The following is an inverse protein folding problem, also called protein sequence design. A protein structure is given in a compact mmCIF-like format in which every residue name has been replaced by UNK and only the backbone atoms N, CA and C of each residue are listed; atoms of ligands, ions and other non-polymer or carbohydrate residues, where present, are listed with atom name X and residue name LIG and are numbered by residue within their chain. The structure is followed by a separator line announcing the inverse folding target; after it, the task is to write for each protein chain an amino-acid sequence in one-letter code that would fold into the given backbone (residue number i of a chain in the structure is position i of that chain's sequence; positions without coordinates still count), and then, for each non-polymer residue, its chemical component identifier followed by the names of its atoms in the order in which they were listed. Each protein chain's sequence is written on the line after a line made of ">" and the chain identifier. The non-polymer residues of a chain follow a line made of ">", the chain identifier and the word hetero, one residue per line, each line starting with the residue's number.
data_IF_476690206551
#
_entry.id   IF_476690206551
#
_cell.length_a   1.000
_cell.length_b   1.000
_cell.length_c   1.000
_cell.angle_alpha   90.00
_cell.angle_beta   90.00
_cell.angle_gamma   90.00
#
_symmetry.space_group_name_H-M   'P 1'
#
loop_
_entity.id
_entity.type
_entity.pdbx_description
1 polymer ?
#
# COMPACT_ATOMS: atom_id res chain seq x y z
N UNK A 1 -6.59 -6.04 14.48
CA UNK A 1 -5.61 -7.33 14.13
C UNK A 1 -4.41 -6.61 14.89
N UNK A 2 -3.87 -7.56 15.53
CA UNK A 2 -3.08 -7.59 16.37
C UNK A 2 -1.57 -6.78 16.08
N UNK A 3 -1.29 -7.24 14.50
CA UNK A 3 -0.02 -7.10 14.35
C UNK A 3 0.75 -5.34 13.82
N UNK A 4 -0.58 -4.94 13.64
CA UNK A 4 -0.31 -3.30 13.39
C UNK A 4 0.22 -2.40 14.90
N UNK A 5 1.04 -1.35 14.37
CA UNK A 5 1.77 -0.63 15.51
C UNK A 5 1.42 0.70 14.61
N UNK A 6 0.60 1.23 16.10
CA UNK A 6 0.37 2.72 15.34
C UNK A 6 1.67 3.89 16.17
N UNK A 7 2.30 4.87 15.10
CA UNK A 7 3.21 5.98 15.88
C UNK A 7 3.07 7.04 15.38
N UNK A 8 3.36 8.48 16.00
CA UNK A 8 2.85 9.43 15.20
C UNK A 8 4.35 9.74 14.21
N UNK A 9 3.60 10.36 12.71
CA UNK A 9 4.78 11.08 12.31
C UNK A 9 5.88 11.48 12.67
N UNK A 10 6.14 12.69 13.72
CA UNK A 10 7.52 12.60 13.83
C UNK A 10 8.31 11.86 14.81
N UNK A 11 7.55 11.01 15.77
CA UNK A 11 8.04 10.10 16.09
C UNK A 11 8.99 9.03 15.10
N UNK A 12 7.98 8.60 14.48
CA UNK A 12 8.54 7.58 13.51
C UNK A 12 9.55 7.96 12.42
N UNK A 13 9.88 9.57 12.20
CA UNK A 13 11.13 10.14 11.30
C UNK A 13 12.03 10.51 12.24
N UNK A 14 11.99 10.31 13.41
CA UNK A 14 13.51 10.46 14.29
C UNK A 14 13.29 9.33 14.74
N UNK A 15 12.85 7.86 14.67
CA UNK A 15 13.43 6.59 15.29
C UNK A 15 12.92 5.58 14.09
N UNK A 16 13.37 6.16 12.68
CA UNK A 16 12.99 5.47 11.38
C UNK A 16 13.50 3.65 11.23
N UNK A 17 15.06 4.21 11.99
CA UNK A 17 15.99 2.86 11.81
C UNK A 17 15.02 1.79 12.79
N UNK A 18 14.55 2.00 13.76
CA UNK A 18 13.76 1.33 14.93
C UNK A 18 12.60 0.54 14.54
N UNK A 19 12.08 1.66 13.69
CA UNK A 19 10.67 0.80 13.26
C UNK A 19 10.58 0.20 11.97
N UNK A 20 11.74 0.12 10.97
CA UNK A 20 12.60 -0.50 9.94
C UNK A 20 12.52 -1.87 10.74
N UNK A 21 12.69 -2.26 11.47
CA UNK A 21 13.27 -3.28 12.50
C UNK A 21 11.81 -4.06 13.03
N UNK A 22 11.00 -2.74 13.64
CA UNK A 22 9.46 -2.92 14.24
C UNK A 22 8.68 -3.46 13.07
N UNK A 23 8.63 -3.25 11.72
CA UNK A 23 7.31 -3.03 10.41
C UNK A 23 8.11 -4.99 10.54
N UNK A 24 9.81 -5.58 10.76
CA UNK A 24 9.78 -7.12 10.21
C UNK A 24 8.48 -7.84 11.52
N UNK A 25 8.33 -7.56 12.86
CA UNK A 25 7.70 -7.94 13.47
C UNK A 25 6.37 -8.06 13.63
N UNK A 26 6.01 -6.52 13.53
CA UNK A 26 4.26 -5.70 13.11
C UNK A 26 3.88 -5.71 11.79
N UNK A 27 4.92 -6.19 10.79
CA UNK A 27 4.29 -6.23 9.84
C UNK A 27 3.56 -5.39 9.03
N UNK A 28 3.15 -4.27 10.10
CA UNK A 28 2.53 -2.73 9.16
C UNK A 28 2.86 -1.87 10.55
N UNK A 29 3.41 -0.89 10.06
CA UNK A 29 3.59 0.45 10.96
C UNK A 29 2.66 1.52 10.44
N UNK A 30 1.44 1.93 10.94
CA UNK A 30 0.55 2.62 10.77
C UNK A 30 1.14 4.52 11.74
N UNK A 31 1.21 5.46 10.43
CA UNK A 31 1.72 6.38 10.97
C UNK A 31 0.68 7.44 11.13
N UNK A 32 0.58 8.35 12.09
CA UNK A 32 -0.01 9.41 11.89
C UNK A 32 0.20 10.58 12.54
N UNK A 33 -0.70 11.62 12.17
CA UNK A 33 -0.27 13.00 12.28
C UNK A 33 -1.99 13.71 12.74
N UNK A 34 -1.79 14.51 13.49
CA UNK A 34 -2.71 15.31 14.46
C UNK A 34 -4.10 14.63 14.59
N UNK A 35 -3.69 13.07 15.09
CA UNK A 35 -4.81 12.01 15.25
C UNK A 35 -5.37 11.56 14.32
N UNK A 36 -4.89 11.69 13.01
CA UNK A 36 -5.34 10.71 11.82
C UNK A 36 -4.28 9.98 11.33
N UNK A 37 -4.78 9.23 10.63
CA UNK A 37 -3.80 8.40 9.54
C UNK A 37 -3.22 8.78 8.60
N UNK A 38 -2.34 9.06 8.20
CA UNK A 38 -1.70 9.67 6.74
C UNK A 38 -1.00 8.79 6.60
N UNK A 39 -1.09 7.81 6.62
CA UNK A 39 0.33 6.63 5.68
C UNK A 39 0.40 5.78 6.53
N UNK A 40 1.43 4.79 6.02
CA UNK A 40 1.89 3.32 6.56
C UNK A 40 2.96 2.93 5.68
N UNK A 41 4.19 2.24 6.84
CA UNK A 41 5.11 1.28 5.88
C UNK A 41 5.39 0.08 6.46
N UNK A 42 5.22 -0.54 5.11
CA UNK A 42 5.30 -2.05 5.41
C UNK A 42 6.54 -2.72 5.12
N UNK A 43 6.68 -3.60 5.96
CA UNK A 43 8.17 -4.66 5.24
C UNK A 43 8.41 -5.03 3.79
N UNK A 44 9.11 -5.39 4.05
CA UNK A 44 9.51 -6.00 2.56
C UNK A 44 8.63 -7.18 1.95
N UNK A 45 8.22 -8.07 2.68
CA UNK A 45 7.12 -9.13 2.55
C UNK A 45 5.99 -8.96 2.00
N UNK A 46 5.40 -7.96 3.33
CA UNK A 46 4.09 -7.39 3.29
C UNK A 46 3.91 -6.67 1.89
N UNK A 47 4.74 -5.77 1.36
CA UNK A 47 5.10 -4.70 0.96
C UNK A 47 4.91 -5.34 -0.58
N UNK A 48 5.85 -6.83 -0.74
CA UNK A 48 5.65 -7.31 -1.99
C UNK A 48 3.98 -8.29 -2.27
N UNK A 49 3.48 -8.37 -1.22
CA UNK A 49 2.20 -9.54 -0.93
C UNK A 49 1.59 -8.12 -1.50
N UNK A 50 1.10 -7.14 -0.87
CA UNK A 50 0.27 -5.99 -1.46
C UNK A 50 0.43 -5.69 -2.96
N UNK A 51 1.49 -5.98 -3.36
CA UNK A 51 1.39 -5.51 -5.05
C UNK A 51 0.88 -6.40 -5.52
N UNK A 52 0.69 -7.73 -4.88
CA UNK A 52 0.37 -8.71 -5.47
C UNK A 52 -1.05 -8.49 -5.77
N UNK A 53 -1.70 -7.91 -4.97
CA UNK A 53 -3.16 -7.82 -4.47
C UNK A 53 -3.25 -6.31 -5.34
N UNK A 54 -2.46 -5.40 -5.25
CA UNK A 54 -3.23 -4.99 -6.48
C UNK A 54 -2.93 -4.96 -7.95
N UNK A 55 -2.37 -6.02 -7.88
CA UNK A 55 -2.26 -6.34 -9.31
C UNK A 55 -3.00 -7.82 -10.05
N UNK A 56 -3.49 -8.46 -8.70
CA UNK A 56 -4.92 -9.49 -9.35
C UNK A 56 -5.88 -8.07 -9.24
N UNK A 57 -6.23 -7.25 -8.50
CA UNK A 57 -7.45 -6.41 -8.24
C UNK A 57 -7.27 -5.88 -9.92
N UNK A 58 -6.23 -5.02 -10.10
CA UNK A 58 -6.47 -4.72 -11.73
C UNK A 58 -6.83 -6.11 -12.74
N UNK A 59 -6.30 -7.10 -12.58
CA UNK A 59 -6.33 -8.09 -13.60
C UNK A 59 -8.11 -8.43 -13.27
N UNK A 60 -8.84 -8.77 -12.16
CA UNK A 60 -10.15 -9.01 -11.90
C UNK A 60 -11.08 -7.86 -12.77
N UNK A 61 -10.51 -6.27 -12.23
CA UNK A 61 -11.44 -5.36 -12.98
C UNK A 61 -11.61 -5.20 -14.29
N UNK A 62 -10.07 -5.74 -15.20
CA UNK A 62 -9.99 -5.86 -16.78
C UNK A 62 -10.68 -7.03 -17.13
N UNK A 63 -10.83 -8.23 -16.61
CA UNK A 63 -11.41 -9.75 -17.28
C UNK A 63 -12.90 -9.07 -16.49
N UNK A 64 -13.16 -8.95 -15.72
CA UNK A 64 -14.82 -9.32 -15.12
C UNK A 64 -15.48 -8.79 -16.01
N UNK A 65 -16.57 -8.56 -15.77
CA UNK A 65 -18.04 -8.12 -16.55
C UNK A 65 -17.87 -6.55 -17.39
N UNK A 66 -16.66 -6.57 -17.73
CA UNK A 66 -16.23 -5.28 -18.53
C UNK A 66 -17.10 -4.97 -19.58
N UNK A 67 -17.24 -3.90 -20.21
CA UNK A 67 -17.33 -3.84 -21.20
C UNK A 67 -16.59 -3.46 -21.92
N UNK A 68 -15.96 -3.43 -23.80
CA UNK A 68 -14.99 -2.80 -24.00
C UNK A 68 -14.45 -1.46 -24.23
N UNK A 69 -15.34 -0.68 -23.68
CA UNK A 69 -15.14 0.52 -23.51
C UNK A 69 -13.98 0.64 -22.20
N UNK A 70 -15.26 0.03 -21.03
CA UNK A 70 -14.27 -0.02 -19.53
C UNK A 70 -12.62 -0.42 -19.73
N UNK A 71 -12.61 -1.42 -20.30
CA UNK A 71 -11.67 -2.24 -20.71
C UNK A 71 -10.48 -1.21 -21.36
N UNK A 72 -10.86 -0.41 -22.52
CA UNK A 72 -9.86 0.69 -23.04
C UNK A 72 -9.53 1.31 -21.89
N UNK A 73 -10.81 2.14 -21.21
CA UNK A 73 -10.23 3.10 -20.51
C UNK A 73 -9.12 3.25 -19.07
N UNK A 74 -9.79 1.43 -18.74
CA UNK A 74 -8.84 0.81 -17.39
C UNK A 74 -6.88 0.60 -17.96
N UNK A 75 -7.21 0.35 -18.87
CA UNK A 75 -5.80 0.19 -19.70
C UNK A 75 -4.84 1.85 -19.80
N UNK A 76 -5.76 2.57 -20.69
CA UNK A 76 -5.05 4.32 -20.92
C UNK A 76 -4.63 4.73 -18.92
N UNK A 77 -5.65 4.55 -18.09
CA UNK A 77 -5.26 4.64 -16.76
C UNK A 77 -3.84 4.37 -16.35
N UNK A 78 -4.12 2.49 -16.45
CA UNK A 78 -2.59 2.04 -16.14
C UNK A 78 -1.54 2.53 -16.89
N UNK A 79 -1.76 2.85 -18.00
CA UNK A 79 -0.10 3.29 -18.97
C UNK A 79 -0.21 4.16 -18.00
N UNK A 80 -0.90 5.22 -17.51
CA UNK A 80 -0.53 6.39 -16.69
C UNK A 80 0.03 6.24 -15.49
N UNK A 81 -0.26 4.94 -15.26
CA UNK A 81 0.22 4.83 -13.27
C UNK A 81 1.50 4.39 -13.75
N UNK A 82 1.51 3.69 -15.04
CA UNK A 82 3.22 3.23 -15.13
C UNK A 82 4.32 4.19 -15.20
N UNK A 83 3.26 5.32 -16.67
CA UNK A 83 5.02 6.71 -16.49
C UNK A 83 5.22 7.20 -15.28
N UNK A 84 4.37 7.05 -13.92
CA UNK A 84 5.18 7.35 -12.63
C UNK A 84 6.20 6.58 -12.21
#
# INVERSE_FOLDING_TARGET
>A
MADATTVRATTFARNFAHYQDEAIRAKLIVVTSHNRIVGGYLSASELAHYERLKRREREVLRVGALSDDIVADIEAAEYGIEAL
#
